data_IF_201667984854
#
_entry.id   IF_201667984854
#
_cell.length_a   1.000
_cell.length_b   1.000
_cell.length_c   1.000
_cell.angle_alpha   90.00
_cell.angle_beta   90.00
_cell.angle_gamma   90.00
#
_symmetry.space_group_name_H-M   'P 1'
#
loop_
_entity.id
_entity.type
_entity.pdbx_description
1 polymer ?
#
# COMPACT_ATOMS: atom_id res chain seq x y z
N UNK A 1 0.06 -1.93 -21.87
CA UNK A 1 0.52 -2.74 -20.81
C UNK A 1 -0.76 -2.84 -19.29
N UNK A 2 -1.16 -4.29 -19.45
CA UNK A 2 -2.54 -4.62 -18.41
C UNK A 2 -2.14 -4.37 -17.04
N UNK A 3 -2.79 -3.57 -16.02
CA UNK A 3 -2.86 -3.43 -15.06
C UNK A 3 -3.64 -4.67 -14.45
N UNK A 4 -2.82 -5.95 -13.86
CA UNK A 4 -3.76 -7.13 -13.31
C UNK A 4 -4.31 -7.02 -11.65
N UNK A 5 -3.74 -6.06 -11.12
CA UNK A 5 -4.13 -5.49 -9.75
C UNK A 5 -3.22 -4.57 -9.29
N UNK A 6 -3.63 -4.64 -7.58
CA UNK A 6 -3.14 -3.50 -7.16
C UNK A 6 -2.33 -3.96 -5.88
N UNK A 7 -1.60 -3.23 -5.06
CA UNK A 7 -1.14 -3.56 -4.12
C UNK A 7 -1.27 -2.11 -3.23
N UNK A 8 -1.84 -2.35 -1.96
CA UNK A 8 -1.60 -0.67 -0.95
C UNK A 8 -1.40 -1.08 0.21
N UNK A 9 0.11 -0.17 0.27
CA UNK A 9 0.79 -0.33 1.41
C UNK A 9 0.50 0.58 2.59
N UNK A 10 0.18 0.13 3.89
CA UNK A 10 -0.25 1.22 4.85
C UNK A 10 1.05 1.57 5.47
N UNK A 11 1.89 2.69 5.29
CA UNK A 11 3.34 3.25 6.00
C UNK A 11 2.75 3.88 7.73
N UNK A 12 3.52 3.01 8.25
CA UNK A 12 3.46 3.44 9.85
C UNK A 12 5.09 3.24 10.87
N UNK A 13 5.25 3.72 11.84
CA UNK A 13 6.71 4.04 12.36
C UNK A 13 5.92 2.79 13.19
N UNK A 14 7.25 2.36 14.43
CA UNK A 14 6.71 1.04 15.40
C UNK A 14 5.54 1.62 16.00
N UNK A 15 5.84 2.11 16.89
CA UNK A 15 4.88 2.34 18.03
C UNK A 15 3.29 2.65 17.48
N UNK A 16 3.08 3.01 16.04
CA UNK A 16 1.54 2.77 15.77
C UNK A 16 1.45 1.71 14.73
N UNK A 17 2.26 0.53 14.96
CA UNK A 17 1.14 -0.92 14.43
C UNK A 17 0.23 -1.28 14.91
N UNK A 18 -0.34 -0.72 16.12
CA UNK A 18 -1.62 -0.80 17.01
C UNK A 18 -2.46 -0.17 15.83
N UNK A 19 -2.70 1.15 15.06
CA UNK A 19 -3.17 1.73 14.56
C UNK A 19 -3.36 1.31 13.21
N UNK A 20 -2.31 0.79 12.53
CA UNK A 20 -2.44 0.89 11.03
C UNK A 20 -2.92 -0.76 11.19
N UNK A 21 -2.75 -1.75 12.19
CA UNK A 21 -3.49 -3.12 11.98
C UNK A 21 -5.02 -2.61 12.01
N UNK A 22 -5.89 -1.36 13.11
CA UNK A 22 -6.98 -1.57 12.94
C UNK A 22 -7.55 -1.19 12.01
N UNK A 23 -6.56 -0.14 10.80
CA UNK A 23 -7.45 0.28 9.41
C UNK A 23 -7.23 -0.74 8.87
N UNK A 24 -6.03 -1.63 8.66
CA UNK A 24 -5.77 -2.62 7.52
C UNK A 24 -7.39 -3.74 7.98
N UNK A 25 -7.86 -4.22 9.18
CA UNK A 25 -8.71 -4.98 9.51
C UNK A 25 -10.09 -3.89 9.02
N UNK A 26 -10.17 -2.80 8.91
CA UNK A 26 -11.13 -2.08 8.69
C UNK A 26 -11.18 -2.16 6.85
N UNK A 27 -10.01 -2.03 6.18
CA UNK A 27 -10.15 -2.49 4.89
C UNK A 27 -10.43 -3.34 4.33
N UNK A 28 -9.76 -4.96 5.18
CA UNK A 28 -10.37 -6.11 4.91
C UNK A 28 -11.53 -6.58 5.52
N UNK A 29 -12.25 -5.59 6.13
CA UNK A 29 -14.05 -5.77 6.44
C UNK A 29 -14.67 -5.38 4.99
N UNK A 30 -14.24 -4.48 4.50
CA UNK A 30 -15.01 -3.62 3.91
C UNK A 30 -14.89 -4.19 2.10
N UNK A 31 -13.45 -4.59 1.74
CA UNK A 31 -13.14 -5.45 0.45
C UNK A 31 -12.66 -6.40 -0.10
N UNK A 32 -12.83 -7.47 1.80
CA UNK A 32 -12.26 -8.45 1.29
C UNK A 32 -10.91 -9.16 0.88
N UNK A 33 -10.17 -7.95 0.87
CA UNK A 33 -8.90 -8.18 0.67
C UNK A 33 -7.63 -8.90 1.56
N UNK A 34 -6.96 -9.49 0.94
CA UNK A 34 -5.86 -10.44 1.70
C UNK A 34 -4.98 -9.18 2.44
N UNK A 35 -4.25 -9.36 3.73
CA UNK A 35 -3.06 -8.23 4.11
C UNK A 35 -2.49 -9.28 4.98
N UNK A 36 -1.54 -8.32 4.11
CA UNK A 36 0.30 -9.16 4.00
C UNK A 36 0.78 -8.76 6.21
N UNK A 37 2.10 -9.57 6.34
CA UNK A 37 2.63 -9.31 7.40
C UNK A 37 2.75 -7.91 7.57
N UNK A 38 2.82 -7.54 9.29
CA UNK A 38 3.38 -6.05 9.16
C UNK A 38 4.77 -6.12 9.65
N UNK A 39 5.06 -5.18 8.33
CA UNK A 39 6.62 -5.22 8.64
C UNK A 39 6.76 -4.20 9.91
N UNK A 40 7.77 -3.95 10.98
CA UNK A 40 8.20 -2.74 11.75
C UNK A 40 9.16 -1.87 11.14
N UNK A 41 10.37 -2.86 10.64
CA UNK A 41 11.37 -2.26 9.87
C UNK A 41 11.15 -2.13 8.33
N UNK A 42 11.77 -1.25 7.69
CA UNK A 42 12.03 -1.26 6.31
C UNK A 42 12.43 -2.26 5.82
N UNK A 43 11.30 -2.75 4.42
CA UNK A 43 11.55 -3.67 4.10
C UNK A 43 11.15 -3.35 2.30
N UNK A 44 11.79 -4.38 1.07
CA UNK A 44 11.80 -3.95 0.20
C UNK A 44 11.89 -2.53 -0.35
N UNK A 45 11.29 -1.71 -1.34
CA UNK A 45 11.47 -0.21 -1.26
C UNK A 45 10.88 0.42 -0.55
N UNK A 46 10.55 0.13 0.88
CA UNK A 46 9.61 1.13 1.72
C UNK A 46 10.87 1.66 2.65
N UNK A 47 10.49 2.81 3.02
CA UNK A 47 11.17 3.43 3.72
C UNK A 47 11.19 3.52 4.76
N UNK A 48 10.00 2.65 5.30
CA UNK A 48 9.67 2.45 6.88
C UNK A 48 8.30 1.18 7.01
N UNK A 49 8.25 1.15 8.29
CA UNK A 49 6.97 0.09 8.65
C UNK A 49 6.58 0.17 7.54
N UNK A 50 5.65 -1.54 6.83
CA UNK A 50 4.57 -1.45 6.13
C UNK A 50 4.08 -2.64 6.23
N UNK A 51 2.99 -2.33 5.78
CA UNK A 51 1.72 -3.89 5.41
C UNK A 51 0.71 -3.76 4.32
N UNK A 52 1.09 -4.96 3.62
CA UNK A 52 0.43 -4.77 2.14
C UNK A 52 -0.86 -5.32 2.09
N UNK A 53 -1.96 -4.75 1.46
CA UNK A 53 -3.28 -5.02 1.22
C UNK A 53 -2.94 -4.92 -0.39
N UNK A 54 -3.93 -6.84 -0.88
CA UNK A 54 -4.13 -6.47 -2.00
C UNK A 54 -5.36 -6.63 -3.06
N UNK A 55 -5.03 -6.11 -4.21
CA UNK A 55 -6.53 -5.87 -4.53
C UNK A 55 -7.13 -5.59 -5.80
N UNK A 56 -7.70 -6.46 -6.38
CA UNK A 56 -8.49 -6.52 -7.97
C UNK A 56 -8.71 -5.11 -8.21
N UNK A 57 -8.63 -5.13 -9.79
CA UNK A 57 -8.62 -3.78 -10.08
C UNK A 57 -9.92 -3.16 -10.12
N UNK A 58 -10.86 -3.75 -9.99
CA UNK A 58 -12.25 -2.85 -9.64
C UNK A 58 -12.32 -2.71 -7.91
N UNK A 59 -11.73 -3.48 -6.70
CA UNK A 59 -11.91 -3.11 -5.71
C UNK A 59 -10.90 -1.55 -5.60
N UNK A 60 -10.09 -1.63 -6.51
CA UNK A 60 -9.01 -0.65 -5.92
C UNK A 60 -9.58 0.71 -6.40
N UNK A 61 -10.96 1.24 -6.98
CA UNK A 61 -11.72 2.02 -7.54
C UNK A 61 -12.26 2.13 -6.03
N UNK A 62 -12.86 1.48 -5.10
CA UNK A 62 -13.71 1.55 -4.35
C UNK A 62 -12.59 1.96 -3.02
N UNK A 63 -11.46 1.61 -2.92
CA UNK A 63 -10.53 1.84 -2.32
C UNK A 63 -9.68 2.88 -2.17
N UNK A 64 -9.75 3.45 -3.29
CA UNK A 64 -9.23 5.01 -2.99
C UNK A 64 -10.54 5.91 -2.52
N UNK A 65 -11.58 5.71 -2.73
CA UNK A 65 -12.62 6.54 -2.11
C UNK A 65 -12.27 6.19 -0.64
N UNK A 66 -12.52 5.22 -0.36
CA UNK A 66 -12.43 5.00 1.04
C UNK A 66 -11.37 5.38 2.00
N UNK A 67 -10.16 5.52 1.07
CA UNK A 67 -8.67 5.69 1.61
C UNK A 67 -8.75 6.82 1.87
N UNK A 68 -9.56 7.69 1.17
CA UNK A 68 -9.75 9.61 2.05
C UNK A 68 -9.44 9.63 3.17
N UNK A 69 -10.41 8.86 3.96
CA UNK A 69 -10.45 8.89 5.56
C UNK A 69 -10.10 7.76 6.06
N UNK A 70 -11.00 6.48 5.25
CA UNK A 70 -10.60 5.03 6.03
C UNK A 70 -8.98 4.76 6.66
N UNK A 71 -7.88 5.49 5.73
CA UNK A 71 -6.43 5.41 6.32
C UNK A 71 -6.14 6.19 7.37
N UNK A 72 -7.12 7.12 8.03
CA UNK A 72 -6.58 7.53 9.27
C UNK A 72 -5.45 8.35 9.57
N UNK A 73 -5.31 9.03 8.69
CA UNK A 73 -3.64 9.88 9.29
C UNK A 73 -2.45 8.95 8.22
N UNK A 74 -2.60 7.66 7.81
CA UNK A 74 -1.29 7.12 7.64
C UNK A 74 -1.08 7.06 6.19
N UNK A 75 0.24 7.10 5.74
CA UNK A 75 0.19 7.06 4.38
C UNK A 75 0.33 6.13 3.30
N UNK A 76 -0.17 5.84 2.44
CA UNK A 76 -0.87 5.53 2.10
C UNK A 76 -0.17 4.97 0.78
N UNK A 77 1.17 4.12 0.17
CA UNK A 77 1.47 4.13 -1.35
C UNK A 77 0.80 2.87 -2.15
N UNK A 78 0.36 3.22 -3.08
CA UNK A 78 -0.21 1.66 -3.98
C UNK A 78 0.31 2.03 -5.33
N UNK A 79 0.44 1.07 -5.95
CA UNK A 79 0.36 0.88 -7.33
C UNK A 79 0.24 -0.09 -8.08
N UNK A 80 -0.01 -0.45 -9.20
CA UNK A 80 -0.12 -1.22 -9.99
C UNK A 80 0.56 -2.47 -10.11
N UNK A 81 0.35 -3.19 -10.97
CA UNK A 81 0.78 -4.87 -10.94
C UNK A 81 0.70 -4.92 -12.22
N UNK A 82 2.20 -5.10 -13.43
CA UNK A 82 2.09 -4.55 -14.72
C UNK A 82 3.31 -5.74 -15.19
N UNK A 83 3.38 -6.77 -14.46
CA UNK A 83 4.72 -7.69 -14.62
C UNK A 83 6.32 -6.87 -14.38
N UNK A 84 6.39 -5.48 -14.54
CA UNK A 84 7.65 -4.93 -14.14
C UNK A 84 7.67 -3.67 -13.06
N UNK A 85 8.83 -4.73 -12.44
CA UNK A 85 8.55 -4.01 -10.70
C UNK A 85 8.92 -2.94 -10.76
N UNK A 86 10.20 -2.26 -11.78
CA UNK A 86 10.62 -1.08 -11.71
C UNK A 86 9.05 0.10 -12.25
N UNK A 87 8.79 -0.18 -12.97
CA UNK A 87 7.64 1.07 -13.46
C UNK A 87 6.21 0.57 -12.86
N UNK A 88 6.02 -0.72 -12.15
CA UNK A 88 4.99 -0.58 -10.93
C UNK A 88 5.10 0.31 -9.59
N UNK A 89 6.80 0.61 -9.86
CA UNK A 89 7.16 1.56 -8.35
C UNK A 89 7.63 3.16 -9.00
N UNK A 90 7.28 3.33 -10.38
CA UNK A 90 7.57 4.72 -10.32
C UNK A 90 6.41 5.41 -11.35
N UNK A 91 6.06 4.45 -12.58
CA UNK A 91 5.06 5.16 -13.52
C UNK A 91 3.20 4.91 -12.62
N UNK A 92 3.53 3.33 -12.21
CA UNK A 92 2.07 3.08 -11.82
C UNK A 92 1.84 3.37 -10.74
N UNK A 93 2.13 4.52 -9.59
CA UNK A 93 2.89 4.74 -8.51
C UNK A 93 0.97 5.50 -7.90
N UNK A 94 0.32 5.50 -7.21
CA UNK A 94 -0.79 6.15 -6.13
C UNK A 94 -0.44 6.74 -4.83
N UNK A 95 0.29 7.90 -4.32
CA UNK A 95 0.11 8.27 -2.93
C UNK A 95 -1.36 8.45 -2.21
N UNK A 96 -1.24 8.26 -1.25
CA UNK A 96 -2.21 8.80 -0.37
C UNK A 96 -1.55 9.53 0.84
N UNK A 97 -1.52 10.64 0.65
CA UNK A 97 -1.01 11.76 1.78
C UNK A 97 0.63 11.88 1.02
N UNK A 98 1.15 12.49 2.00
CA UNK A 98 2.70 12.77 1.34
C UNK A 98 3.51 11.70 1.00
N UNK A 99 4.16 12.04 -0.40
CA UNK A 99 4.86 10.84 -0.85
C UNK A 99 5.83 10.80 0.01
N UNK A 100 6.82 9.69 -0.12
CA UNK A 100 7.99 8.86 0.74
C UNK A 100 8.85 8.40 -0.50
N UNK A 101 10.53 8.83 -0.08
CA UNK A 101 11.53 8.10 -0.95
C UNK A 101 11.37 6.98 -0.71
N UNK A 102 11.16 5.84 -2.11
CA UNK A 102 11.32 5.06 -2.00
C UNK A 102 12.72 4.38 -2.52
N UNK A 103 13.05 3.25 -1.69
CA UNK A 103 14.24 2.58 -2.27
C UNK A 103 13.99 1.80 -3.74
N UNK A 104 14.63 2.12 -4.64
CA UNK A 104 14.51 1.69 -6.02
C UNK A 104 15.85 0.60 -6.38
N UNK A 105 16.40 0.83 -5.75
CA UNK A 105 18.02 -0.29 -5.80
C UNK A 105 17.80 -1.63 -6.00
N UNK A 106 16.45 -2.07 -5.05
CA UNK A 106 16.85 -3.66 -5.28
C UNK A 106 15.51 -3.77 -6.54
N UNK A 107 15.51 -2.74 -7.52
CA UNK A 107 14.69 -3.58 -8.77
C UNK A 107 15.93 -3.79 -9.88
N UNK A 108 17.03 -3.28 -9.75
CA UNK A 108 18.43 -3.38 -10.72
C UNK A 108 18.76 -2.53 -10.49
#
# INVERSE_FOLDING_TARGET
>A
VAIRGYHAHLYFDPHEVGHARAVAEAAQAAFGCPVGHFHTAPVGPHPRGSVQLSLRPEQFAQFAAWASEGREGLTVFAHGLSGDDLADHTQYVIWFGTSEPLDLSIFG
#
